data_IF_508840772021
#
_entry.id   IF_508840772021
#
_cell.length_a   1.000
_cell.length_b   1.000
_cell.length_c   1.000
_cell.angle_alpha   90.00
_cell.angle_beta   90.00
_cell.angle_gamma   90.00
#
_symmetry.space_group_name_H-M   'P 1'
#
loop_
_entity.id
_entity.type
_entity.pdbx_description
1 polymer ?
#
# COMPACT_ATOMS: atom_id res chain seq x y z
N UNK A 1 3.46 -12.02 10.87
CA UNK A 1 3.07 -10.63 10.80
C UNK A 1 4.08 -9.67 11.54
N UNK A 2 4.92 -9.39 10.70
CA UNK A 2 6.08 -8.42 11.11
C UNK A 2 5.41 -7.06 12.43
N UNK A 3 5.69 -7.17 13.52
CA UNK A 3 5.12 -5.85 14.33
C UNK A 3 6.22 -5.13 14.21
N UNK A 4 5.93 -4.03 13.66
CA UNK A 4 6.98 -2.69 13.64
C UNK A 4 7.30 -1.90 15.02
N UNK A 5 6.77 -2.64 16.15
CA UNK A 5 7.15 -2.76 17.39
C UNK A 5 8.84 -3.40 17.85
N UNK A 6 9.67 -4.35 17.13
CA UNK A 6 10.38 -4.58 17.08
C UNK A 6 11.69 -3.81 16.17
N UNK A 7 11.28 -2.70 15.61
CA UNK A 7 12.18 -1.85 15.20
C UNK A 7 13.14 -1.03 16.30
N UNK A 8 14.41 -1.63 16.10
CA UNK A 8 15.11 -0.55 17.23
C UNK A 8 15.44 0.46 16.99
N UNK A 9 14.90 0.93 16.09
CA UNK A 9 14.84 2.12 16.24
C UNK A 9 14.33 3.04 16.98
N UNK A 10 14.71 4.28 17.67
CA UNK A 10 13.32 5.07 18.77
C UNK A 10 12.64 6.02 16.91
N UNK A 11 11.63 6.73 18.31
CA UNK A 11 10.56 7.57 16.88
C UNK A 11 11.68 8.81 16.18
N UNK A 12 12.49 8.95 16.97
CA UNK A 12 13.62 10.19 16.19
C UNK A 12 14.66 9.61 14.97
N UNK A 13 14.90 8.76 15.28
CA UNK A 13 15.92 7.78 14.75
C UNK A 13 15.11 6.78 13.23
N UNK A 14 13.76 6.50 13.14
CA UNK A 14 12.82 6.58 12.57
C UNK A 14 12.22 7.85 11.47
N UNK A 15 12.06 8.68 12.34
CA UNK A 15 11.18 9.56 11.91
C UNK A 15 12.50 10.45 10.40
N UNK A 16 14.10 10.57 11.06
CA UNK A 16 15.33 10.40 10.39
C UNK A 16 15.35 9.73 9.03
N UNK A 17 15.25 8.26 9.14
CA UNK A 17 15.00 7.43 8.04
C UNK A 17 13.96 7.15 7.03
N UNK A 18 12.81 8.28 7.70
CA UNK A 18 11.61 8.26 7.04
C UNK A 18 11.14 9.69 6.39
N UNK A 19 12.30 10.55 6.94
CA UNK A 19 12.57 11.78 6.35
C UNK A 19 10.78 12.63 7.01
N UNK A 20 10.57 12.35 8.15
CA UNK A 20 9.11 12.84 9.03
C UNK A 20 9.72 13.12 10.18
N UNK A 21 8.83 13.91 10.73
CA UNK A 21 9.24 13.84 12.60
C UNK A 21 8.76 13.08 13.30
N UNK A 22 9.30 12.39 14.28
CA UNK A 22 9.44 11.85 15.24
C UNK A 22 7.48 11.68 16.02
N UNK A 23 7.06 12.50 15.58
CA UNK A 23 5.54 12.35 16.54
C UNK A 23 5.18 11.90 15.31
N UNK A 24 5.43 11.93 14.19
CA UNK A 24 4.50 11.63 12.85
C UNK A 24 4.76 9.88 13.03
N UNK A 25 5.65 10.10 13.40
CA UNK A 25 5.91 8.08 13.75
C UNK A 25 4.97 7.54 14.93
N UNK A 26 5.13 8.05 15.79
CA UNK A 26 4.52 7.98 17.06
C UNK A 26 3.09 7.55 16.57
N UNK A 27 2.26 8.67 15.91
CA UNK A 27 0.93 8.56 15.34
C UNK A 27 0.94 7.12 14.70
N UNK A 28 1.53 7.15 13.74
CA UNK A 28 2.24 5.86 12.83
C UNK A 28 2.13 4.50 13.39
N UNK A 29 2.70 4.37 14.85
CA UNK A 29 2.78 3.19 15.50
C UNK A 29 1.87 3.25 16.64
N UNK A 30 0.97 4.35 17.05
CA UNK A 30 -0.44 3.90 17.47
C UNK A 30 -1.43 3.29 16.34
N UNK A 31 -0.86 4.42 15.13
CA UNK A 31 -2.23 3.77 13.96
C UNK A 31 -1.60 3.55 12.63
N UNK A 32 -1.13 2.27 13.08
CA UNK A 32 -0.75 1.10 11.95
C UNK A 32 -1.06 1.66 10.00
N UNK A 33 -2.69 2.31 10.08
CA UNK A 33 -3.49 2.25 9.07
C UNK A 33 -2.80 3.66 8.19
N UNK A 34 -1.87 4.44 8.89
CA UNK A 34 -1.10 5.84 8.29
C UNK A 34 0.16 5.47 7.88
N UNK A 35 0.86 3.80 7.61
CA UNK A 35 1.55 3.80 7.19
C UNK A 35 1.36 3.77 5.84
N UNK A 36 1.97 4.16 4.62
CA UNK A 36 2.18 4.13 3.35
C UNK A 36 3.42 3.58 2.59
N UNK A 37 2.92 2.81 1.04
CA UNK A 37 3.76 2.30 0.17
C UNK A 37 5.22 3.08 0.22
N UNK A 38 5.44 4.07 -0.21
CA UNK A 38 6.60 4.96 0.05
C UNK A 38 7.71 4.82 1.68
N UNK A 39 6.59 4.85 2.44
CA UNK A 39 7.06 4.10 3.70
C UNK A 39 8.22 3.34 3.93
N UNK A 40 7.42 2.32 3.67
CA UNK A 40 7.72 0.89 3.55
C UNK A 40 8.91 0.70 2.13
N UNK A 41 9.01 1.47 1.41
CA UNK A 41 9.99 1.50 0.31
C UNK A 41 11.04 1.93 0.65
N UNK A 42 11.00 3.33 1.23
CA UNK A 42 12.06 3.79 2.64
C UNK A 42 12.47 3.09 3.21
N UNK A 43 11.85 2.55 4.18
CA UNK A 43 12.57 1.28 5.39
C UNK A 43 13.41 0.23 4.49
N UNK A 44 12.54 -0.37 3.55
CA UNK A 44 13.64 -1.27 3.19
C UNK A 44 14.36 -0.93 2.39
N UNK A 45 14.99 0.13 2.52
CA UNK A 45 16.01 1.15 1.35
C UNK A 45 17.05 0.76 2.40
N UNK A 46 16.50 1.66 3.96
CA UNK A 46 17.45 1.96 5.29
C UNK A 46 18.04 1.02 5.69
N UNK A 47 17.20 -0.36 5.40
CA UNK A 47 17.67 -1.96 6.00
C UNK A 47 18.39 -2.71 5.01
N UNK A 48 18.75 -2.00 4.26
CA UNK A 48 19.39 -2.33 2.33
C UNK A 48 18.60 -3.85 2.61
N UNK A 49 17.15 -4.03 2.50
CA UNK A 49 16.05 -5.11 1.96
C UNK A 49 15.76 -5.04 0.66
N UNK A 50 15.69 -5.80 -0.04
CA UNK A 50 15.22 -5.48 -1.58
C UNK A 50 13.55 -5.29 -1.36
N UNK A 51 13.56 -3.54 -2.03
CA UNK A 51 12.71 -2.61 -2.79
C UNK A 51 11.95 -3.61 -3.65
N UNK A 52 12.51 -4.77 -5.01
CA UNK A 52 11.83 -5.00 -5.91
C UNK A 52 10.36 -5.41 -5.80
N UNK A 53 10.02 -5.99 -4.73
CA UNK A 53 8.08 -5.61 -4.58
C UNK A 53 7.85 -4.44 -4.20
N UNK A 54 7.92 -3.44 -3.61
CA UNK A 54 7.67 -1.94 -3.75
C UNK A 54 7.85 -1.35 -4.94
N UNK A 55 8.48 -1.59 -6.05
CA UNK A 55 8.64 -0.47 -7.48
C UNK A 55 7.67 -1.57 -8.38
N UNK A 56 7.78 -3.10 -8.01
CA UNK A 56 6.99 -3.79 -8.97
C UNK A 56 5.48 -3.17 -8.48
N UNK A 57 5.21 -3.57 -7.33
CA UNK A 57 3.75 -2.84 -6.77
C UNK A 57 3.56 -1.70 -7.06
N UNK A 58 4.26 -0.47 -7.02
CA UNK A 58 3.85 0.53 -7.61
C UNK A 58 3.80 0.93 -8.92
N UNK A 59 4.44 0.07 -9.83
CA UNK A 59 4.22 -0.07 -11.58
C UNK A 59 3.15 -0.54 -11.71
N UNK A 60 2.56 -1.86 -11.30
CA UNK A 60 1.00 -2.10 -11.48
C UNK A 60 0.16 -1.39 -10.64
N UNK A 61 0.11 -0.68 -9.65
CA UNK A 61 -0.90 0.39 -9.11
C UNK A 61 -1.14 1.55 -10.30
N UNK A 62 0.18 1.94 -10.78
CA UNK A 62 0.25 2.75 -12.04
C UNK A 62 -0.85 2.66 -13.27
N UNK A 63 -0.32 1.28 -13.35
CA UNK A 63 -1.24 0.76 -14.51
C UNK A 63 -2.40 0.29 -14.01
N UNK A 64 -3.35 -0.21 -13.29
CA UNK A 64 -4.27 -0.48 -12.95
C UNK A 64 -5.72 0.23 -13.43
N UNK A 65 -5.57 1.66 -13.30
CA UNK A 65 -6.83 2.57 -13.53
C UNK A 65 -6.85 2.71 -14.85
N UNK A 66 -5.78 3.02 -16.04
CA UNK A 66 -5.83 2.92 -17.45
C UNK A 66 -6.24 1.73 -17.98
N UNK A 67 -6.10 0.29 -17.10
CA UNK A 67 -6.43 -1.06 -17.67
C UNK A 67 -7.95 -1.02 -17.21
N UNK A 68 -8.66 -0.18 -15.97
CA UNK A 68 -9.75 -0.67 -15.66
C UNK A 68 -10.62 0.35 -16.55
N UNK A 69 -10.52 1.43 -17.41
CA UNK A 69 -10.96 2.13 -17.77
C UNK A 69 -10.92 1.67 -19.30
N UNK A 70 -10.08 0.61 -20.28
CA UNK A 70 -10.63 -0.06 -21.06
C UNK A 70 -11.50 -0.94 -21.50
N UNK A 71 -11.56 -1.34 -20.30
CA UNK A 71 -12.74 -2.58 -19.77
C UNK A 71 -14.20 -2.10 -19.93
N UNK A 72 -15.04 -3.55 -20.74
CA UNK A 72 -16.49 -3.14 -20.34
C UNK A 72 -16.87 -2.84 -19.77
N UNK A 73 -17.70 -1.35 -19.17
CA UNK A 73 -18.79 -1.23 -18.02
C UNK A 73 -19.19 -2.37 -16.78
N UNK A 74 -19.37 -3.66 -17.49
CA UNK A 74 -19.95 -4.52 -16.59
C UNK A 74 -19.01 -5.35 -15.42
N UNK A 75 -17.33 -5.12 -16.10
CA UNK A 75 -16.66 -6.42 -16.05
C UNK A 75 -15.50 -4.87 -15.39
N UNK A 76 -15.79 -3.67 -14.94
CA UNK A 76 -15.21 -2.70 -14.72
C UNK A 76 -15.56 -2.76 -13.08
N UNK A 77 -17.24 -2.72 -12.70
CA UNK A 77 -18.36 -2.65 -12.05
C UNK A 77 -17.87 -4.12 -11.38
N UNK A 78 -17.29 -5.09 -12.22
CA UNK A 78 -16.97 -5.99 -11.25
C UNK A 78 -16.00 -5.95 -10.43
N UNK A 79 -15.00 -5.38 -10.96
CA UNK A 79 -13.58 -5.57 -10.44
C UNK A 79 -13.50 -4.13 -9.18
N UNK A 80 -14.21 -3.05 -9.39
CA UNK A 80 -14.30 -2.29 -8.48
C UNK A 80 -15.06 -2.84 -6.88
N UNK A 81 -15.92 -3.74 -7.56
CA UNK A 81 -16.62 -4.36 -6.64
C UNK A 81 -15.77 -5.31 -5.39
N UNK A 82 -14.72 -6.22 -6.44
CA UNK A 82 -13.53 -7.11 -5.87
C UNK A 82 -13.25 -6.60 -5.05
N UNK A 83 -11.86 -5.28 -5.38
CA UNK A 83 -10.95 -4.47 -4.81
C UNK A 83 -11.51 -3.68 -3.85
N UNK A 84 -12.70 -3.42 -3.87
CA UNK A 84 -13.49 -2.12 -2.71
C UNK A 84 -13.05 -0.97 -2.54
N UNK A 85 -12.93 -0.62 -4.21
CA UNK A 85 -11.77 0.76 -4.47
C UNK A 85 -12.39 1.04 -5.70
N UNK A 86 -12.69 2.49 -6.17
CA UNK A 86 -13.67 3.11 -7.20
C UNK A 86 -12.10 3.23 -7.79
N UNK A 87 -12.19 3.65 -9.62
CA UNK A 87 -10.92 4.22 -10.49
C UNK A 87 -10.26 5.74 -9.13
N UNK A 88 -11.39 6.08 -9.42
CA UNK A 88 -11.51 7.50 -8.74
C UNK A 88 -10.04 7.38 -7.97
N UNK A 89 -10.12 6.52 -6.97
CA UNK A 89 -9.32 6.08 -5.30
C UNK A 89 -7.93 5.86 -5.99
N UNK A 90 -8.23 5.31 -7.18
CA UNK A 90 -6.77 4.76 -7.05
C UNK A 90 -5.81 5.50 -7.61
N UNK A 91 -6.74 6.44 -8.99
CA UNK A 91 -5.96 7.84 -9.57
C UNK A 91 -5.51 9.02 -8.55
N UNK A 92 -6.42 8.86 -7.23
CA UNK A 92 -5.81 9.71 -6.32
C UNK A 92 -4.95 9.30 -5.43
N UNK A 93 -4.64 7.64 -5.18
CA UNK A 93 -3.90 7.11 -4.52
C UNK A 93 -2.27 7.25 -5.33
N UNK A 94 -2.35 7.29 -6.76
CA UNK A 94 -1.43 7.42 -7.86
C UNK A 94 -0.66 8.48 -8.05
N UNK A 95 -1.49 9.89 -7.38
CA UNK A 95 -1.05 11.15 -7.56
C UNK A 95 -0.35 11.23 -5.68
N UNK A 96 -1.00 10.80 -4.90
CA UNK A 96 -0.26 10.86 -3.89
C UNK A 96 0.47 9.59 -2.78
N UNK A 97 -0.17 8.87 -2.59
CA UNK A 97 0.73 7.64 -2.34
C UNK A 97 -0.87 6.55 -1.99
N UNK A 98 -0.11 5.30 -1.77
CA UNK A 98 -0.66 4.32 -1.17
C UNK A 98 -0.81 3.78 -0.22
N UNK A 99 -2.14 4.14 1.01
CA UNK A 99 -1.79 3.77 2.14
C UNK A 99 -2.02 1.93 2.45
N UNK A 100 -0.98 1.77 2.66
CA UNK A 100 -0.54 0.18 3.24
C UNK A 100 -1.91 -0.84 3.29
N UNK A 101 -2.33 -0.47 4.27
CA UNK A 101 -3.87 -0.73 5.01
C UNK A 101 -5.00 -1.14 3.64
N UNK A 102 -5.27 -0.27 2.40
CA UNK A 102 -6.03 -0.23 1.33
C UNK A 102 -5.12 -1.49 0.51
N UNK A 103 -4.05 -1.81 0.21
CA UNK A 103 -2.99 -2.55 -0.27
C UNK A 103 -3.47 -3.96 0.08
N UNK A 104 -3.41 -3.88 2.12
CA UNK A 104 -3.60 -5.26 2.47
C UNK A 104 -5.05 -5.45 2.27
N UNK A 105 -6.16 -4.56 2.32
CA UNK A 105 -7.40 -5.21 1.53
C UNK A 105 -7.98 -5.64 0.46
N UNK A 106 -7.19 -4.93 -0.82
CA UNK A 106 -7.18 -5.53 -2.36
C UNK A 106 -6.45 -6.62 -2.33
N UNK A 107 -5.26 -6.82 -1.82
CA UNK A 107 -4.78 -8.48 -1.20
C UNK A 107 -5.73 -9.44 -0.65
N UNK A 108 -6.09 -9.22 0.38
CA UNK A 108 -7.33 -9.86 0.81
C UNK A 108 -8.60 -10.36 0.01
N UNK A 109 -9.22 -9.08 -0.58
CA UNK A 109 -10.35 -9.58 -1.64
C UNK A 109 -9.73 -10.13 -2.75
N UNK A 110 -8.64 -10.23 -3.01
CA UNK A 110 -8.42 -11.15 -4.02
C UNK A 110 -7.81 -12.61 -3.41
N UNK A 111 -7.65 -12.71 -2.70
CA UNK A 111 -7.48 -13.75 -2.12
C UNK A 111 -8.67 -14.75 -1.58
N UNK A 112 -9.67 -14.20 -1.21
CA UNK A 112 -11.09 -14.51 -1.09
C UNK A 112 -11.62 -15.42 -2.17
N UNK A 113 -11.37 -14.11 -3.37
CA UNK A 113 -11.80 -14.48 -4.85
C UNK A 113 -11.21 -16.10 -5.55
N UNK A 114 -10.08 -16.15 -5.11
CA UNK A 114 -9.10 -17.10 -5.77
C UNK A 114 -9.28 -18.55 -4.73
N UNK A 115 -9.55 -18.23 -3.22
CA UNK A 115 -10.24 -19.34 -2.82
C UNK A 115 -11.78 -19.83 -2.70
N UNK A 116 -12.18 -19.24 -4.08
CA UNK A 116 -13.77 -19.71 -4.14
C UNK A 116 -14.03 -20.10 -5.67
N UNK A 117 -12.53 -20.53 -6.16
CA UNK A 117 -12.35 -20.93 -7.17
C UNK A 117 -11.85 -22.64 -7.30
N UNK A 118 -11.90 -23.04 -6.27
CA UNK A 118 -11.31 -24.36 -6.30
C UNK A 118 -12.78 -25.56 -5.62
#
# INVERSE_FOLDING_TARGET
MWRLRECPLNDEQLGAALGISGNAIRSRRAKPDLWKLSDVERLATYFTISVTACTQLHKILNELPPHMKDLASSDRRRMERLLLIKIAQLEAYNKSDWPVKHLLRMHQSLLAVAGQSA
#
